data_IF_649644851073
#
_entry.id   IF_649644851073
#
_cell.length_a   1.000
_cell.length_b   1.000
_cell.length_c   1.000
_cell.angle_alpha   90.00
_cell.angle_beta   90.00
_cell.angle_gamma   90.00
#
_symmetry.space_group_name_H-M   'P 1'
#
loop_
_entity.id
_entity.type
_entity.pdbx_description
1 polymer ?
#
# COMPACT_ATOMS: atom_id res chain seq x y z
N UNK A 1 -12.14 -30.36 1.97
CA UNK A 1 -10.76 -30.42 0.53
C UNK A 1 -11.76 -29.60 -0.80
N UNK A 2 -11.09 -29.71 -1.55
CA UNK A 2 -11.57 -29.09 -2.43
C UNK A 2 -10.27 -30.14 -3.66
N UNK A 3 -10.88 -31.20 -3.94
CA UNK A 3 -9.98 -31.96 -5.08
C UNK A 3 -10.35 -31.70 -6.46
N UNK A 4 -8.82 -31.50 -7.18
CA UNK A 4 -9.04 -31.12 -8.59
C UNK A 4 -9.22 -32.62 -9.16
N UNK A 5 -10.40 -32.97 -10.23
CA UNK A 5 -10.67 -34.08 -11.16
C UNK A 5 -9.92 -34.35 -12.22
N UNK A 6 -8.74 -33.44 -12.13
CA UNK A 6 -8.20 -33.74 -13.98
C UNK A 6 -6.46 -33.28 -13.13
N UNK A 7 -5.68 -33.98 -13.99
CA UNK A 7 -4.46 -33.49 -13.91
C UNK A 7 -3.90 -32.26 -15.09
N UNK A 8 -5.10 -31.98 -15.99
CA UNK A 8 -4.95 -30.99 -16.89
C UNK A 8 -4.78 -29.93 -16.47
N UNK A 9 -4.12 -29.33 -15.26
CA UNK A 9 -3.96 -27.94 -15.04
C UNK A 9 -2.46 -27.42 -15.57
N UNK A 10 -2.33 -27.23 -16.30
CA UNK A 10 -0.76 -27.33 -16.90
C UNK A 10 -0.88 -26.64 -18.10
N UNK A 11 0.39 -26.12 -18.78
CA UNK A 11 0.18 -25.52 -20.29
C UNK A 11 0.69 -26.92 -21.15
N UNK A 12 0.10 -26.64 -22.16
CA UNK A 12 -0.21 -28.28 -22.70
C UNK A 12 1.24 -27.69 -23.83
N UNK A 13 1.31 -28.99 -23.95
CA UNK A 13 2.83 -29.05 -25.26
C UNK A 13 1.77 -28.49 -26.95
N UNK A 14 2.77 -28.26 -28.01
CA UNK A 14 2.84 -27.97 -29.11
C UNK A 14 1.54 -29.07 -29.82
N UNK A 15 2.16 -30.12 -29.29
CA UNK A 15 1.18 -32.01 -29.32
C UNK A 15 -0.27 -31.63 -29.33
N UNK A 16 -0.21 -31.50 -27.78
CA UNK A 16 -1.34 -31.81 -27.29
C UNK A 16 -2.46 -30.50 -28.35
N UNK A 17 -1.88 -29.27 -28.20
CA UNK A 17 -2.72 -28.22 -28.62
C UNK A 17 -3.03 -28.27 -30.10
N UNK A 18 -2.31 -29.66 -30.89
CA UNK A 18 -2.82 -29.97 -32.30
C UNK A 18 -4.03 -30.49 -32.41
N UNK A 19 -4.76 -31.31 -30.83
CA UNK A 19 -5.94 -31.55 -30.85
C UNK A 19 -6.80 -31.20 -30.74
N UNK A 20 -7.09 -29.86 -30.44
CA UNK A 20 -8.33 -28.60 -30.83
C UNK A 20 -8.30 -28.49 -32.24
N UNK A 21 -10.08 -27.98 -32.58
CA UNK A 21 -10.25 -27.32 -33.47
C UNK A 21 -9.51 -26.23 -33.96
N UNK A 22 -9.75 -26.37 -35.51
CA UNK A 22 -8.84 -25.46 -36.05
C UNK A 22 -9.54 -24.09 -35.81
N UNK A 23 -11.01 -23.76 -35.45
CA UNK A 23 -12.07 -22.65 -35.07
C UNK A 23 -10.94 -22.07 -34.17
N UNK A 24 -10.82 -23.12 -32.57
CA UNK A 24 -10.36 -23.00 -31.35
C UNK A 24 -9.07 -22.11 -31.55
N UNK A 25 -8.43 -22.78 -32.23
CA UNK A 25 -6.74 -22.32 -32.71
C UNK A 25 -6.97 -21.05 -33.50
N UNK A 26 -7.62 -20.94 -34.10
CA UNK A 26 -7.75 -19.75 -34.56
C UNK A 26 -8.26 -18.26 -34.05
N UNK A 27 -9.40 -19.05 -33.01
CA UNK A 27 -9.93 -18.04 -32.56
C UNK A 27 -8.97 -17.02 -30.99
N UNK A 28 -8.18 -18.46 -30.88
CA UNK A 28 -7.11 -17.94 -29.54
C UNK A 28 -5.69 -17.06 -30.53
N UNK A 29 -5.41 -17.15 -31.88
CA UNK A 29 -4.72 -16.51 -32.91
C UNK A 29 -5.06 -15.30 -33.05
N UNK A 30 -6.67 -15.08 -32.81
CA UNK A 30 -7.44 -13.96 -33.07
C UNK A 30 -7.13 -12.85 -32.05
N UNK A 31 -7.45 -13.53 -31.14
CA UNK A 31 -6.95 -12.90 -29.27
C UNK A 31 -5.86 -12.32 -28.88
N UNK A 32 -4.93 -13.52 -29.40
CA UNK A 32 -3.07 -13.46 -29.41
C UNK A 32 -3.40 -11.65 -29.94
N UNK A 33 -3.40 -11.62 -31.36
CA UNK A 33 -3.44 -10.45 -32.22
C UNK A 33 -3.93 -9.56 -31.40
N UNK A 34 -4.79 -9.59 -31.37
CA UNK A 34 -5.77 -7.71 -30.67
C UNK A 34 -4.82 -7.53 -28.87
N UNK A 35 -4.24 -8.70 -28.71
CA UNK A 35 -3.47 -8.46 -27.40
C UNK A 35 -1.76 -7.99 -27.53
N UNK A 36 -1.53 -8.11 -28.88
CA UNK A 36 0.32 -7.71 -28.91
C UNK A 36 0.02 -6.15 -28.91
N UNK A 37 1.20 -5.42 -28.81
CA UNK A 37 1.25 -4.02 -29.15
C UNK A 37 0.82 -3.23 -28.52
N UNK A 38 0.00 -3.26 -27.17
CA UNK A 38 -0.35 -2.18 -26.62
C UNK A 38 0.99 -2.59 -24.65
N UNK A 39 0.12 -1.13 -24.39
CA UNK A 39 0.63 -1.04 -22.14
C UNK A 39 -0.59 -0.81 -21.89
N UNK A 40 -0.88 -0.97 -20.80
CA UNK A 40 -1.89 -0.80 -19.84
C UNK A 40 -0.91 -0.06 -18.76
N UNK A 41 0.55 0.36 -18.72
CA UNK A 41 1.07 0.84 -17.64
C UNK A 41 1.19 2.73 -18.30
N UNK A 42 0.86 3.15 -17.48
CA UNK A 42 0.71 4.71 -17.52
C UNK A 42 1.48 5.41 -16.06
N UNK A 43 1.20 6.58 -16.03
CA UNK A 43 1.69 7.69 -14.84
C UNK A 43 0.15 7.64 -14.03
N UNK A 44 0.66 7.93 -13.05
CA UNK A 44 -0.40 8.29 -12.10
C UNK A 44 -1.71 9.37 -12.62
N UNK A 45 -2.75 9.21 -12.22
CA UNK A 45 -3.81 9.72 -12.86
C UNK A 45 -4.89 10.31 -11.83
N UNK A 46 -4.41 11.55 -11.49
CA UNK A 46 -5.59 12.25 -10.32
C UNK A 46 -6.62 12.38 -10.77
N UNK A 47 -7.89 12.19 -10.05
CA UNK A 47 -9.09 12.92 -10.33
C UNK A 47 -8.84 14.36 -10.45
N UNK A 48 -10.08 15.06 -11.26
CA UNK A 48 -10.44 16.29 -11.33
C UNK A 48 -10.92 16.58 -9.97
N UNK A 49 -10.09 17.55 -9.38
CA UNK A 49 -11.25 18.14 -7.96
C UNK A 49 -11.52 19.71 -8.43
N UNK A 50 -13.48 19.93 -8.37
CA UNK A 50 -13.66 20.72 -8.19
C UNK A 50 -13.04 21.87 -8.01
N UNK A 51 -12.66 22.88 -8.32
CA UNK A 51 -12.06 24.43 -7.37
C UNK A 51 -12.90 25.70 -8.13
N UNK A 52 -12.64 26.30 -7.19
CA UNK A 52 -13.20 27.59 -7.00
C UNK A 52 -12.47 28.70 -7.92
N UNK A 53 -10.81 28.02 -8.26
CA UNK A 53 -10.09 29.17 -9.25
C UNK A 53 -10.06 28.61 -10.36
N UNK A 54 -9.25 28.98 -11.01
CA UNK A 54 -8.74 28.62 -12.12
C UNK A 54 -8.19 27.58 -12.75
N UNK A 55 -7.55 26.84 -11.75
CA UNK A 55 -6.57 25.39 -11.67
C UNK A 55 -6.72 24.82 -10.52
N UNK A 56 -6.35 23.47 -10.43
CA UNK A 56 -5.87 23.26 -9.10
C UNK A 56 -4.61 23.59 -8.19
N UNK A 57 -3.40 23.97 -8.88
CA UNK A 57 -2.61 24.83 -8.18
C UNK A 57 -2.98 25.90 -7.81
N UNK A 58 -3.72 26.95 -8.29
CA UNK A 58 -4.35 28.18 -7.87
C UNK A 58 -5.11 27.96 -6.79
N UNK A 59 -5.90 27.02 -6.81
CA UNK A 59 -6.98 26.78 -5.41
C UNK A 59 -5.89 26.04 -4.32
N UNK A 60 -5.26 25.36 -4.48
CA UNK A 60 -3.79 25.14 -3.64
C UNK A 60 -3.07 25.98 -2.79
N UNK A 61 -2.56 26.91 -3.67
CA UNK A 61 -1.94 28.94 -3.61
C UNK A 61 -2.82 29.31 -2.64
N UNK A 62 -4.43 29.50 -2.83
CA UNK A 62 -5.37 30.47 -2.33
C UNK A 62 -5.37 29.37 -0.76
N UNK A 63 -5.65 28.24 -0.33
CA UNK A 63 -5.98 27.44 0.86
C UNK A 63 -4.53 28.04 1.35
N UNK A 64 -3.25 27.61 1.09
CA UNK A 64 -2.39 28.10 1.58
C UNK A 64 -1.79 29.61 2.05
N UNK A 65 -2.38 30.14 1.27
CA UNK A 65 -2.63 31.85 1.92
C UNK A 65 -3.44 31.88 2.93
N UNK A 66 -4.97 31.30 2.86
CA UNK A 66 -5.84 31.25 4.16
C UNK A 66 -5.11 30.43 5.39
N UNK A 67 -4.66 29.48 5.26
CA UNK A 67 -3.92 28.74 5.84
C UNK A 67 -2.54 29.23 6.92
N UNK A 68 -1.78 30.37 5.81
CA UNK A 68 -1.15 31.29 6.52
C UNK A 68 -1.46 32.66 7.22
N UNK A 69 -2.27 32.95 7.14
CA UNK A 69 -3.50 34.09 7.96
C UNK A 69 -4.23 33.06 8.69
N UNK A 70 -4.85 32.34 8.68
CA UNK A 70 -5.76 31.30 10.13
C UNK A 70 -5.40 30.33 10.68
N UNK A 71 -3.54 29.92 10.63
CA UNK A 71 -3.35 28.53 11.26
C UNK A 71 -2.21 29.45 11.72
N UNK A 72 -0.96 30.30 11.04
CA UNK A 72 0.35 30.14 10.62
C UNK A 72 0.49 31.55 11.59
N UNK A 73 0.03 32.39 11.58
CA UNK A 73 -0.11 33.96 11.84
C UNK A 73 -0.41 33.73 13.37
N UNK A 74 -2.00 33.13 13.82
CA UNK A 74 -1.89 32.89 15.17
C UNK A 74 -1.21 32.92 16.25
N UNK A 75 -0.41 31.53 15.55
CA UNK A 75 1.03 31.05 16.56
C UNK A 75 1.98 31.82 17.15
N UNK A 76 1.74 33.22 16.62
CA UNK A 76 2.77 34.19 16.83
C UNK A 76 4.27 34.04 16.07
N UNK A 77 4.42 33.10 15.33
CA UNK A 77 5.89 32.57 14.98
C UNK A 77 6.00 33.27 13.77
N UNK A 78 5.33 34.13 13.03
CA UNK A 78 5.70 34.81 11.71
C UNK A 78 5.73 36.14 12.18
N UNK A 79 6.09 37.17 13.15
CA UNK A 79 6.15 37.96 13.48
C UNK A 79 7.21 39.24 13.28
N UNK A 80 8.18 38.62 13.17
CA UNK A 80 9.67 39.02 12.73
C UNK A 80 10.19 39.02 11.31
N UNK A 81 10.91 39.59 10.21
CA UNK A 81 10.96 39.64 9.11
C UNK A 81 12.13 38.46 8.66
N UNK A 82 12.88 37.98 9.92
CA UNK A 82 14.03 36.83 9.45
C UNK A 82 12.99 35.42 9.35
N UNK A 83 11.43 34.84 10.08
CA UNK A 83 11.36 33.99 10.94
C UNK A 83 10.35 34.10 9.20
N UNK A 84 9.58 35.28 8.87
CA UNK A 84 8.68 35.24 7.72
C UNK A 84 9.33 34.55 6.73
N UNK A 85 11.03 35.23 6.06
CA UNK A 85 11.55 35.01 5.05
C UNK A 85 11.51 33.57 5.20
N UNK A 86 11.96 32.49 5.99
CA UNK A 86 12.47 31.22 6.25
C UNK A 86 10.76 30.65 5.85
N UNK A 87 9.55 30.77 6.28
CA UNK A 87 8.28 30.08 6.04
C UNK A 87 7.83 30.52 4.64
N UNK A 88 8.50 32.02 3.86
CA UNK A 88 8.22 31.69 3.02
C UNK A 88 8.92 31.03 1.77
N UNK A 89 10.60 31.35 2.06
CA UNK A 89 11.10 30.59 1.43
C UNK A 89 10.97 29.07 1.10
N UNK A 90 10.48 28.18 2.01
CA UNK A 90 9.83 26.83 2.36
C UNK A 90 9.05 26.78 1.77
N UNK A 91 7.64 27.46 1.38
CA UNK A 91 6.37 27.14 0.92
C UNK A 91 6.95 27.49 -0.55
N UNK A 92 7.64 28.46 -0.86
CA UNK A 92 7.93 28.32 -2.60
C UNK A 92 8.52 27.53 -2.93
N UNK A 93 9.52 26.68 -2.37
CA UNK A 93 10.26 25.58 -2.17
C UNK A 93 9.39 24.08 -2.65
N UNK A 94 8.32 24.12 -1.49
CA UNK A 94 7.28 23.42 -1.75
C UNK A 94 6.26 22.98 -2.78
N UNK A 95 5.61 24.50 -3.12
CA UNK A 95 4.92 25.03 -4.22
C UNK A 95 5.35 24.06 -5.63
N UNK A 96 6.86 24.94 -5.62
CA UNK A 96 7.28 24.44 -7.18
C UNK A 96 7.64 22.53 -7.28
N UNK A 97 7.57 22.34 -6.19
CA UNK A 97 8.15 20.70 -6.21
C UNK A 97 6.55 19.84 -6.26
N UNK A 98 5.41 20.81 -6.11
CA UNK A 98 4.32 20.16 -6.32
C UNK A 98 3.46 20.41 -7.46
N UNK A 99 3.75 21.51 -7.94
CA UNK A 99 3.18 22.20 -8.93
C UNK A 99 4.31 21.06 -10.37
N UNK A 100 5.60 21.19 -10.35
CA UNK A 100 6.56 20.43 -11.16
C UNK A 100 5.78 18.61 -11.33
N UNK A 101 5.54 18.39 -10.06
CA UNK A 101 5.14 16.78 -10.04
C UNK A 101 3.32 16.60 -10.26
N UNK A 102 2.66 17.77 -10.35
CA UNK A 102 1.23 17.85 -10.51
C UNK A 102 0.47 16.93 -9.69
N UNK A 103 1.04 17.53 -8.27
CA UNK A 103 0.68 17.05 -7.43
C UNK A 103 -0.65 17.74 -6.67
N UNK A 104 -0.57 18.77 -6.96
CA UNK A 104 -1.88 19.74 -6.43
C UNK A 104 -3.38 19.10 -6.25
N UNK A 105 -3.99 18.43 -7.09
CA UNK A 105 -5.12 17.71 -6.99
C UNK A 105 -5.41 16.46 -5.85
N UNK A 106 -3.95 15.97 -5.61
CA UNK A 106 -3.68 14.83 -4.35
C UNK A 106 -3.73 15.94 -3.16
N UNK A 107 -3.13 16.97 -2.91
CA UNK A 107 -3.59 17.43 -1.49
C UNK A 107 -4.78 17.97 -1.41
N UNK A 108 -5.20 18.35 -2.81
CA UNK A 108 -6.92 18.87 -2.35
C UNK A 108 -7.58 17.81 -2.02
N UNK A 109 -7.96 16.67 -2.55
CA UNK A 109 -8.67 15.67 -2.15
C UNK A 109 -7.98 15.40 -0.74
N UNK A 110 -7.19 15.11 0.00
CA UNK A 110 -6.78 14.96 1.42
C UNK A 110 -7.21 15.78 2.03
N UNK A 111 -7.23 17.22 1.59
CA UNK A 111 -7.45 18.33 2.48
C UNK A 111 -8.69 18.46 2.64
N UNK A 112 -9.48 17.65 1.56
CA UNK A 112 -10.97 17.47 1.40
C UNK A 112 -11.46 17.11 2.61
N UNK A 113 -11.39 15.73 2.25
CA UNK A 113 -11.84 14.49 3.58
C UNK A 113 -11.46 15.05 5.19
N UNK A 114 -10.21 15.08 5.18
CA UNK A 114 -9.32 15.73 6.29
C UNK A 114 -10.12 16.23 6.71
N UNK A 115 -10.67 17.72 6.41
CA UNK A 115 -11.12 19.00 7.05
C UNK A 115 -12.46 18.73 7.03
N UNK A 116 -13.29 18.33 5.78
CA UNK A 116 -15.08 17.67 6.13
C UNK A 116 -15.17 16.77 7.18
N UNK A 117 -14.04 15.91 8.24
CA UNK A 117 -14.05 14.77 9.19
C UNK A 117 -14.14 15.53 10.43
N UNK A 118 -13.01 16.57 10.25
CA UNK A 118 -12.62 17.37 11.66
C UNK A 118 -13.84 18.41 11.58
N UNK A 119 -14.59 19.04 10.34
CA UNK A 119 -15.80 19.87 11.00
C UNK A 119 -17.06 18.85 11.22
N UNK A 120 -17.06 17.87 11.14
CA UNK A 120 -17.35 17.21 11.75
C UNK A 120 -17.55 16.69 13.20
N UNK A 121 -16.35 17.07 13.87
CA UNK A 121 -15.68 17.01 15.16
C UNK A 121 -15.64 15.30 14.92
N UNK A 122 -14.86 14.95 13.94
CA UNK A 122 -14.19 13.90 14.14
C UNK A 122 -12.78 13.76 14.65
N UNK A 123 -11.94 13.61 15.98
CA UNK A 123 -10.50 13.29 15.94
C UNK A 123 -9.68 12.65 15.15
N UNK A 124 -9.27 13.49 13.99
CA UNK A 124 -8.28 13.05 13.29
C UNK A 124 -7.11 13.20 13.48
N UNK A 125 -5.96 12.57 12.77
CA UNK A 125 -4.75 12.20 13.41
C UNK A 125 -3.88 13.29 13.35
N UNK A 126 -2.75 14.07 14.12
CA UNK A 126 -2.06 15.77 14.13
C UNK A 126 -1.35 15.17 12.72
N UNK A 127 -1.23 14.09 11.94
CA UNK A 127 -0.35 13.74 10.79
C UNK A 127 1.33 13.09 11.32
N UNK A 128 1.33 11.94 10.52
CA UNK A 128 2.35 11.01 10.75
C UNK A 128 3.02 11.01 10.02
N UNK A 129 4.56 10.20 9.85
CA UNK A 129 5.78 9.59 8.74
C UNK A 129 6.30 10.91 8.03
N UNK A 130 6.39 10.75 6.63
CA UNK A 130 7.12 12.05 5.94
C UNK A 130 6.15 12.82 5.99
N UNK A 131 4.89 12.85 5.81
CA UNK A 131 3.93 14.18 5.44
C UNK A 131 4.08 15.25 6.91
N UNK A 132 4.31 15.12 8.00
CA UNK A 132 5.04 16.00 8.57
C UNK A 132 5.83 17.20 8.03
N UNK A 133 7.09 16.37 7.22
CA UNK A 133 7.64 17.50 7.04
C UNK A 133 7.20 18.40 6.06
N UNK A 134 6.05 17.99 5.95
CA UNK A 134 5.64 19.68 4.71
C UNK A 134 4.95 20.29 5.18
N UNK A 135 5.22 21.87 4.73
CA UNK A 135 4.84 22.74 5.40
C UNK A 135 3.19 23.44 4.54
N UNK A 136 3.00 22.58 3.12
CA UNK A 136 1.60 22.91 2.51
C UNK A 136 0.85 21.81 3.24
N UNK A 137 1.21 20.75 3.87
CA UNK A 137 0.65 19.69 4.51
C UNK A 137 -0.71 20.35 5.54
N UNK A 138 0.66 21.36 6.31
CA UNK A 138 0.84 21.88 7.68
C UNK A 138 -0.88 23.28 7.35
N UNK A 139 -0.31 24.29 6.70
CA UNK A 139 -1.18 25.21 6.07
C UNK A 139 -2.10 24.60 5.23
N UNK A 140 -2.43 24.02 4.52
CA UNK A 140 -3.96 23.07 4.71
C UNK A 140 -4.49 22.37 5.73
N UNK A 141 -4.21 22.58 6.88
CA UNK A 141 -5.04 21.56 7.28
C UNK A 141 -5.08 20.04 7.78
N UNK A 142 -4.23 19.49 6.76
CA UNK A 142 -3.86 18.07 6.73
C UNK A 142 -3.22 17.38 8.01
N UNK A 143 -2.49 18.04 8.17
CA UNK A 143 -1.67 18.00 9.49
C UNK A 143 -1.06 18.94 10.69
N UNK A 144 -1.26 18.42 11.74
CA UNK A 144 -1.19 20.04 12.64
C UNK A 144 0.18 19.97 13.25
N UNK A 145 1.32 19.70 12.75
CA UNK A 145 2.71 19.74 12.94
C UNK A 145 3.32 20.61 12.39
N UNK A 146 3.84 22.02 12.70
CA UNK A 146 4.81 22.62 11.91
C UNK A 146 6.24 22.05 12.14
N UNK A 147 6.30 22.00 10.77
CA UNK A 147 7.65 21.56 10.03
C UNK A 147 9.02 22.24 10.17
N UNK A 148 8.95 23.51 10.26
CA UNK A 148 9.71 24.31 10.36
C UNK A 148 10.31 24.75 11.81
N UNK A 149 9.26 24.47 13.13
CA UNK A 149 9.44 24.75 13.98
C UNK A 149 10.06 23.22 15.12
N UNK A 150 9.82 21.95 14.29
CA UNK A 150 10.36 20.58 14.90
C UNK A 150 11.80 20.47 13.62
N UNK A 151 11.92 21.43 12.32
CA UNK A 151 13.12 21.24 12.04
C UNK A 151 12.86 19.87 10.78
N UNK A 152 12.31 19.57 10.35
CA UNK A 152 11.82 18.62 9.53
C UNK A 152 12.21 19.01 8.69
N UNK A 153 12.46 18.08 7.51
CA UNK A 153 12.85 17.78 5.90
C UNK A 153 11.83 17.49 5.03
N UNK A 154 11.75 18.65 4.12
CA UNK A 154 10.36 18.16 2.81
C UNK A 154 11.36 16.99 1.81
N UNK A 155 12.17 17.10 1.95
CA UNK A 155 12.81 16.25 0.54
C UNK A 155 12.65 14.86 1.63
N UNK A 156 12.30 14.11 2.35
CA UNK A 156 12.16 13.07 3.23
C UNK A 156 10.91 13.00 2.96
N UNK A 157 9.61 13.70 3.03
CA UNK A 157 8.83 13.33 2.36
C UNK A 157 8.42 12.97 0.74
N UNK A 158 8.96 14.45 0.23
CA UNK A 158 8.86 13.93 -1.41
C UNK A 158 10.06 14.63 -1.83
N UNK A 159 10.80 14.17 -3.62
CA UNK A 159 12.15 14.72 -3.91
C UNK A 159 11.59 14.28 -5.21
N UNK A 160 11.74 15.12 -5.89
CA UNK A 160 11.56 15.42 -7.41
C UNK A 160 12.55 14.20 -8.01
N UNK A 161 13.51 14.02 -7.66
CA UNK A 161 14.46 12.54 -8.07
C UNK A 161 13.72 11.13 -8.27
N UNK A 162 12.44 11.11 -7.29
CA UNK A 162 11.37 9.95 -7.56
C UNK A 162 10.69 10.36 -8.34
N UNK A 163 10.89 10.56 -10.15
CA UNK A 163 10.05 10.78 -10.73
C UNK A 163 8.91 9.81 -10.98
N UNK A 164 8.10 9.52 -10.89
CA UNK A 164 6.73 8.61 -10.93
C UNK A 164 6.38 8.00 -9.82
N UNK A 165 6.46 8.39 -8.61
CA UNK A 165 5.85 7.99 -7.32
C UNK A 165 5.38 9.29 -6.93
N UNK A 166 3.85 8.73 -6.29
CA UNK A 166 3.28 9.86 -5.40
C UNK A 166 3.65 9.82 -4.01
N UNK A 167 3.55 11.32 -3.43
CA UNK A 167 3.99 11.06 -2.33
C UNK A 167 2.61 10.39 -1.33
N UNK A 168 3.28 9.77 -0.07
CA UNK A 168 2.56 8.77 0.68
C UNK A 168 1.85 9.80 2.00
N UNK A 169 0.52 10.01 2.08
CA UNK A 169 -0.03 10.88 3.35
C UNK A 169 -0.51 10.06 4.15
N UNK A 170 -0.13 9.27 5.33
CA UNK A 170 -1.00 8.73 5.69
C UNK A 170 -1.71 9.39 6.90
N UNK A 171 -3.09 9.16 6.85
CA UNK A 171 -4.14 9.72 7.67
C UNK A 171 -5.00 8.91 8.80
N UNK A 172 -4.82 9.08 9.96
CA UNK A 172 -5.50 8.35 11.19
C UNK A 172 -6.71 8.74 11.57
N UNK A 173 -7.62 7.79 11.58
CA UNK A 173 -8.85 8.13 12.12
C UNK A 173 -9.70 6.99 13.14
N UNK A 174 -10.55 7.61 13.87
CA UNK A 174 -11.17 6.63 14.78
C UNK A 174 -11.55 5.35 13.81
N UNK A 175 -11.45 4.43 13.94
CA UNK A 175 -11.75 2.97 13.50
C UNK A 175 -13.14 2.87 12.84
N UNK A 176 -14.11 3.47 13.99
CA UNK A 176 -15.15 3.62 13.41
C UNK A 176 -15.99 4.69 12.48
N UNK A 177 -14.99 5.49 12.22
CA UNK A 177 -14.89 6.86 11.60
C UNK A 177 -14.48 6.36 9.95
N UNK A 178 -13.75 5.57 10.52
CA UNK A 178 -12.66 4.78 8.76
C UNK A 178 -14.09 4.69 7.53
N UNK A 179 -15.41 3.82 7.86
CA UNK A 179 -15.93 3.57 6.70
C UNK A 179 -16.76 5.13 6.18
N UNK A 180 -17.01 5.67 7.16
CA UNK A 180 -17.73 7.50 6.85
C UNK A 180 -16.91 7.67 6.16
N UNK A 181 -15.63 7.91 6.30
CA UNK A 181 -14.18 8.15 5.07
C UNK A 181 -14.70 7.94 3.72
N UNK A 182 -14.69 6.78 3.67
CA UNK A 182 -14.85 5.73 2.56
C UNK A 182 -16.05 6.27 1.74
N UNK A 183 -17.36 5.84 2.39
CA UNK A 183 -18.44 6.41 1.27
C UNK A 183 -18.68 8.13 1.79
N UNK A 184 -18.03 8.59 2.32
CA UNK A 184 -17.87 10.51 1.54
C UNK A 184 -16.91 10.66 0.48
N UNK A 185 -16.07 9.65 -0.14
CA UNK A 185 -15.44 9.67 -0.85
C UNK A 185 -16.12 9.30 -1.87
N UNK A 186 -16.97 7.89 -1.69
CA UNK A 186 -17.64 7.49 -2.96
C UNK A 186 -18.60 8.29 -3.18
N UNK A 187 -19.28 8.99 -2.38
CA UNK A 187 -20.82 10.36 -2.84
C UNK A 187 -19.89 11.29 -3.10
N UNK A 188 -18.50 11.89 -3.30
CA UNK A 188 -17.75 13.14 -3.80
C UNK A 188 -17.34 12.68 -4.85
N UNK A 189 -16.33 11.85 -5.27
CA UNK A 189 -16.01 11.06 -6.15
C UNK A 189 -16.26 10.35 -7.06
N UNK A 190 -17.47 9.61 -7.00
CA UNK A 190 -18.28 8.59 -7.40
C UNK A 190 -18.27 7.15 -7.26
N UNK A 191 -19.29 7.18 -7.16
CA UNK A 191 -19.40 4.90 -6.65
C UNK A 191 -18.54 4.33 -7.21
N UNK A 192 -18.43 4.50 -8.32
CA UNK A 192 -17.68 3.92 -9.83
C UNK A 192 -16.10 4.36 -9.42
N UNK A 193 -15.37 5.03 -9.15
CA UNK A 193 -14.55 5.72 -8.79
C UNK A 193 -13.70 5.90 -7.40
N UNK A 194 -14.46 5.29 -6.37
CA UNK A 194 -13.49 5.09 -5.59
C UNK A 194 -13.69 3.24 -4.83
N UNK A 195 -12.93 2.87 -4.51
CA UNK A 195 -13.23 1.61 -4.11
C UNK A 195 -11.67 1.06 -3.06
N UNK A 196 -12.05 0.24 -2.29
CA UNK A 196 -10.58 -0.11 -1.52
C UNK A 196 -10.34 -1.32 -2.65
N UNK A 197 -8.87 -2.13 -2.28
CA UNK A 197 -7.92 -2.41 -2.91
C UNK A 197 -7.57 -4.04 -2.54
N UNK A 198 -7.67 -4.90 -3.52
CA UNK A 198 -7.12 -6.27 -2.86
C UNK A 198 -5.57 -5.98 -2.20
N UNK A 199 -5.51 -7.15 -1.27
CA UNK A 199 -4.06 -7.67 -0.79
C UNK A 199 -3.79 -9.46 -0.56
N UNK A 200 -2.69 -9.49 -0.81
CA UNK A 200 -2.31 -11.60 -1.12
C UNK A 200 -1.29 -11.42 0.12
N UNK A 201 -1.57 -12.31 1.08
CA UNK A 201 -0.83 -13.14 2.25
C UNK A 201 0.01 -13.83 1.48
N UNK A 202 1.18 -13.98 1.60
CA UNK A 202 1.91 -14.63 1.23
C UNK A 202 2.35 -15.59 2.52
N UNK A 203 3.17 -16.88 1.99
CA UNK A 203 3.55 -17.69 2.70
C UNK A 203 5.03 -17.73 2.97
N UNK A 204 5.35 -17.06 3.92
CA UNK A 204 6.68 -16.29 4.54
C UNK A 204 7.57 -17.56 5.73
N UNK A 205 8.26 -17.96 5.31
CA UNK A 205 9.57 -18.64 6.27
C UNK A 205 8.75 -19.36 7.05
N UNK A 206 8.36 -18.63 8.41
CA UNK A 206 8.27 -19.40 9.26
C UNK A 206 6.53 -19.68 8.51
N UNK A 207 5.33 -19.26 8.23
CA UNK A 207 4.22 -19.48 7.88
C UNK A 207 4.54 -20.84 6.83
N UNK A 208 5.07 -20.81 6.32
CA UNK A 208 5.55 -21.98 4.38
C UNK A 208 5.88 -23.31 5.36
N UNK A 209 6.98 -22.82 5.99
CA UNK A 209 7.28 -24.28 7.11
C UNK A 209 6.49 -24.52 8.02
N UNK A 210 5.53 -23.78 8.42
CA UNK A 210 4.07 -24.18 9.39
C UNK A 210 3.10 -25.33 8.48
N UNK A 211 3.50 -25.25 7.45
CA UNK A 211 2.01 -25.68 6.90
C UNK A 211 2.35 -26.65 5.76
N UNK A 212 3.57 -26.66 5.78
CA UNK A 212 4.54 -28.13 5.51
C UNK A 212 4.01 -28.84 6.18
N UNK A 213 4.75 -28.94 7.61
CA UNK A 213 4.74 -29.58 8.26
C UNK A 213 3.54 -30.17 9.06
N UNK A 214 2.41 -28.96 8.86
CA UNK A 214 1.29 -29.06 9.52
C UNK A 214 0.61 -30.54 7.99
N UNK A 215 0.71 -30.36 7.03
CA UNK A 215 -0.27 -30.44 5.71
C UNK A 215 0.79 -32.44 5.78
N UNK A 216 1.86 -32.56 6.05
CA UNK A 216 2.47 -33.81 6.05
C UNK A 216 2.37 -34.64 7.46
N UNK A 217 1.73 -33.90 8.46
CA UNK A 217 1.93 -34.74 9.68
C UNK A 217 3.26 -35.25 10.09
N UNK A 218 3.90 -33.67 9.87
CA UNK A 218 5.26 -34.79 10.32
C UNK A 218 5.87 -35.03 11.65
N UNK A 219 5.22 -34.07 12.43
CA UNK A 219 5.46 -34.01 13.84
C UNK A 219 4.02 -33.21 14.62
N UNK A 220 4.84 -33.02 16.15
CA UNK A 220 3.02 -32.63 17.16
C UNK A 220 3.21 -31.28 16.91
N UNK A 221 1.82 -30.21 17.06
CA UNK A 221 2.17 -28.86 17.24
C UNK A 221 3.04 -28.13 18.04
N UNK A 222 3.63 -28.79 19.42
CA UNK A 222 4.36 -28.11 19.80
C UNK A 222 5.79 -28.72 19.57
N UNK A 223 6.33 -29.41 18.78
CA UNK A 223 7.24 -29.61 17.65
C UNK A 223 7.52 -28.92 16.64
N UNK A 224 6.21 -28.79 16.28
CA UNK A 224 6.31 -27.60 15.02
C UNK A 224 6.20 -26.34 15.49
N UNK A 225 5.92 -25.80 16.56
CA UNK A 225 5.94 -24.84 16.96
C UNK A 225 7.43 -24.13 17.00
N UNK A 226 8.25 -25.63 18.01
CA UNK A 226 9.39 -25.36 18.25
C UNK A 226 10.47 -25.25 17.19
N UNK A 227 10.53 -25.75 16.22
CA UNK A 227 10.79 -25.96 15.16
C UNK A 227 11.00 -24.57 14.28
N UNK A 228 9.78 -24.21 13.92
CA UNK A 228 9.21 -22.53 13.02
C UNK A 228 9.31 -21.46 14.36
N UNK A 229 9.99 -21.30 15.35
CA UNK A 229 10.33 -20.44 16.13
C UNK A 229 11.49 -20.41 16.17
N UNK A 230 12.87 -20.97 15.89
CA UNK A 230 13.75 -20.74 15.02
C UNK A 230 14.13 -20.39 13.89
N UNK A 231 13.33 -20.47 12.86
CA UNK A 231 13.38 -18.85 11.88
C UNK A 231 12.99 -18.02 12.18
N UNK A 232 13.78 -16.95 11.46
CA UNK A 232 14.12 -15.54 12.53
C UNK A 232 12.09 -14.80 11.52
N UNK A 233 12.01 -13.42 12.25
CA UNK A 233 10.47 -13.03 11.98
C UNK A 233 11.28 -12.08 10.33
N UNK A 234 10.46 -12.49 9.29
CA UNK A 234 10.86 -11.32 8.00
C UNK A 234 11.37 -10.24 8.19
N UNK A 235 10.77 -9.00 9.24
CA UNK A 235 10.70 -7.79 9.55
C UNK A 235 12.06 -7.68 10.32
N UNK A 236 12.62 -8.42 10.74
CA UNK A 236 13.72 -8.41 11.56
C UNK A 236 15.10 -8.50 10.74
N UNK A 237 15.27 -9.38 9.65
CA UNK A 237 16.09 -9.45 8.36
C UNK A 237 15.89 -9.23 7.63
N UNK A 238 14.76 -7.96 7.03
CA UNK A 238 15.15 -7.33 5.71
C UNK A 238 15.64 -6.77 5.38
N UNK A 239 16.70 -5.85 5.88
CA UNK A 239 17.42 -5.33 4.76
C UNK A 239 18.64 -6.74 4.36
N UNK A 240 18.67 -8.09 4.60
CA UNK A 240 19.32 -8.81 4.51
C UNK A 240 18.57 -9.66 2.78
N UNK A 241 17.59 -9.87 3.62
CA UNK A 241 16.57 -10.35 2.15
C UNK A 241 16.56 -9.57 0.67
N UNK A 242 16.68 -8.31 1.07
CA UNK A 242 16.83 -6.91 -0.05
C UNK A 242 18.09 -7.17 -0.51
N UNK A 243 18.95 -8.07 0.01
CA UNK A 243 20.64 -8.39 -0.61
C UNK A 243 21.09 -9.74 -1.33
N UNK A 244 19.94 -10.45 -1.20
CA UNK A 244 19.78 -11.75 -1.43
C UNK A 244 19.16 -11.71 -3.06
N UNK A 245 19.91 -12.30 -4.38
CA UNK A 245 19.03 -12.57 -5.36
C UNK A 245 17.56 -13.07 -5.40
N UNK A 246 17.78 -14.25 -4.54
CA UNK A 246 16.26 -15.22 -4.66
C UNK A 246 15.52 -14.68 -2.82
N UNK A 247 15.24 -13.54 -2.61
CA UNK A 247 15.11 -13.09 -1.20
C UNK A 247 14.01 -14.54 -0.38
N UNK A 248 14.55 -15.16 0.49
CA UNK A 248 14.14 -16.37 1.34
C UNK A 248 14.62 -16.35 2.52
N UNK A 249 13.35 -16.24 3.73
CA UNK A 249 13.60 -16.42 5.17
C UNK A 249 14.45 -17.74 5.67
N UNK A 250 13.59 -19.21 4.91
CA UNK A 250 14.15 -19.86 5.40
C UNK A 250 15.69 -20.47 4.97
N UNK A 251 15.52 -19.68 3.71
CA UNK A 251 17.52 -20.03 3.23
C UNK A 251 17.90 -19.47 3.70
N UNK A 252 17.74 -17.86 4.07
CA UNK A 252 18.62 -17.34 5.30
C UNK A 252 18.84 -18.03 6.30
N UNK A 253 18.35 -18.37 7.20
CA UNK A 253 18.11 -18.90 8.52
C UNK A 253 19.34 -20.15 8.49
N UNK A 254 19.03 -21.19 7.16
CA UNK A 254 19.96 -21.85 6.94
C UNK A 254 21.49 -21.55 6.51
N UNK A 255 22.31 -20.87 5.99
CA UNK A 255 23.46 -19.97 6.02
C UNK A 255 23.85 -19.42 6.78
N UNK A 256 23.25 -18.40 7.54
CA UNK A 256 23.36 -17.70 8.42
C UNK A 256 23.17 -18.09 9.78
N UNK A 257 22.52 -19.06 10.64
CA UNK A 257 22.02 -19.31 11.77
C UNK A 257 21.96 -20.84 11.60
N UNK A 258 23.09 -21.82 10.79
CA UNK A 258 23.09 -23.45 11.12
C UNK A 258 23.18 -23.67 12.21
N UNK A 259 23.55 -23.78 13.32
CA UNK A 259 23.66 -24.29 14.60
C UNK A 259 22.21 -24.09 15.08
N UNK A 260 21.82 -23.26 15.22
CA UNK A 260 20.07 -23.23 15.70
C UNK A 260 19.36 -24.18 14.93
N UNK A 261 19.36 -24.53 13.75
CA UNK A 261 18.77 -25.49 12.75
C UNK A 261 19.10 -26.88 12.64
N UNK A 262 20.24 -27.09 13.21
CA UNK A 262 20.83 -28.23 13.02
C UNK A 262 20.66 -29.82 13.64
N UNK A 263 19.50 -29.43 14.53
CA UNK A 263 19.03 -30.39 14.87
C UNK A 263 17.95 -30.88 13.97
N UNK A 264 17.32 -30.15 12.96
CA UNK A 264 15.95 -30.43 12.12
C UNK A 264 16.53 -30.86 10.91
N UNK A 265 17.36 -29.58 10.71
CA UNK A 265 18.00 -29.72 9.30
C UNK A 265 19.33 -28.74 8.83
N UNK A 266 20.13 -28.81 8.03
CA UNK A 266 21.32 -28.49 7.80
C UNK A 266 21.61 -28.99 6.00
N UNK A 267 22.24 -27.73 5.86
CA UNK A 267 23.00 -28.22 4.16
C UNK A 267 24.08 -28.79 4.26
N UNK A 268 24.56 -29.81 3.43
CA UNK A 268 25.70 -30.42 3.28
C UNK A 268 25.85 -30.98 2.12
N UNK A 269 26.93 -30.66 1.22
CA UNK A 269 27.27 -30.68 -0.01
C UNK A 269 25.98 -30.43 -1.05
N UNK A 270 25.36 -29.58 -1.24
CA UNK A 270 23.90 -28.49 -1.42
C UNK A 270 22.87 -29.13 -1.62
N UNK A 271 23.37 -30.72 -0.65
CA UNK A 271 21.87 -31.17 0.14
C UNK A 271 21.29 -30.78 0.67
N UNK A 272 20.16 -31.15 1.47
CA UNK A 272 19.20 -30.42 2.87
C UNK A 272 19.22 -32.09 3.53
N UNK A 273 20.04 -31.53 4.23
CA UNK A 273 20.28 -33.49 5.53
C UNK A 273 19.53 -33.08 6.99
N UNK A 274 18.89 -34.03 7.50
CA UNK A 274 18.18 -34.44 8.81
C UNK A 274 16.58 -34.71 8.79
N UNK A 275 15.92 -34.61 9.93
CA UNK A 275 14.84 -35.39 10.30
C UNK A 275 13.68 -34.48 9.46
N UNK A 276 13.74 -33.12 9.34
CA UNK A 276 13.36 -32.76 8.08
C UNK A 276 13.46 -31.95 7.31
N UNK A 277 14.55 -32.39 6.61
CA UNK A 277 15.05 -32.15 5.03
C UNK A 277 14.02 -32.05 4.20
N UNK A 278 13.15 -32.73 3.82
CA UNK A 278 12.11 -32.99 3.15
C UNK A 278 10.79 -32.16 3.19
N UNK A 279 11.11 -31.30 4.62
CA UNK A 279 9.89 -30.63 4.97
C UNK A 279 10.33 -29.10 4.65
N UNK A 280 11.60 -29.18 4.61
CA UNK A 280 12.22 -27.45 4.71
C UNK A 280 12.44 -27.41 2.88
N UNK A 281 13.00 -28.57 2.17
CA UNK A 281 12.98 -28.45 1.11
C UNK A 281 11.68 -27.94 0.34
N UNK A 282 10.36 -28.71 0.76
CA UNK A 282 9.44 -27.97 0.48
C UNK A 282 8.58 -26.95 0.48
N UNK A 283 8.94 -26.07 2.07
CA UNK A 283 8.86 -24.83 2.59
C UNK A 283 9.63 -24.23 1.44
N UNK A 284 10.79 -24.13 0.94
CA UNK A 284 11.10 -23.52 0.22
C UNK A 284 10.84 -22.59 -1.18
N UNK A 285 10.17 -24.04 -1.67
CA UNK A 285 9.56 -24.06 -2.62
C UNK A 285 8.01 -23.56 -2.90
N UNK A 286 8.06 -23.26 -1.71
CA UNK A 286 6.25 -22.51 -1.34
C UNK A 286 6.56 -21.02 -0.79
N UNK A 287 7.85 -21.20 -0.34
CA UNK A 287 7.42 -19.68 0.40
C UNK A 287 7.79 -18.10 -1.32
N UNK A 288 6.81 -17.61 -0.62
CA UNK A 288 6.87 -16.58 -1.32
C UNK A 288 5.69 -16.50 -1.92
N UNK A 289 4.94 -17.64 -1.88
CA UNK A 289 3.83 -18.27 -3.10
C UNK A 289 2.61 -17.38 -2.14
N UNK A 290 1.58 -17.29 -3.30
CA UNK A 290 0.46 -16.33 -2.73
C UNK A 290 -0.36 -17.61 -1.59
N UNK A 291 -0.78 -17.37 -0.56
CA UNK A 291 -1.48 -18.44 0.23
C UNK A 291 -3.17 -17.53 0.70
N UNK A 292 -3.62 -16.41 0.54
CA UNK A 292 -4.96 -16.06 0.78
C UNK A 292 -4.82 -14.53 0.20
N UNK A 293 -5.99 -13.86 -0.36
CA UNK A 293 -6.57 -12.90 -0.73
C UNK A 293 -7.80 -12.35 0.80
N UNK A 294 -7.12 -11.26 0.26
CA UNK A 294 -7.78 -10.00 1.47
C UNK A 294 -8.25 -9.00 1.04
N UNK A 295 -8.60 -8.03 1.62
CA UNK A 295 -9.10 -6.89 1.68
C UNK A 295 -8.07 -6.13 1.97
N UNK A 296 -7.20 -4.52 1.23
CA UNK A 296 -6.12 -3.86 2.04
C UNK A 296 -7.04 -3.40 2.86
N UNK A 297 -6.37 -2.95 4.72
CA UNK A 297 -6.61 -2.49 5.76
C UNK A 297 -7.20 -0.91 5.45
N UNK A 298 -6.32 -0.11 5.01
CA UNK A 298 -6.27 1.49 5.26
C UNK A 298 -6.54 2.07 3.49
N UNK A 299 -5.98 1.02 2.37
CA UNK A 299 -5.56 1.69 0.87
C UNK A 299 -7.04 1.78 0.69
N UNK A 300 -7.80 3.44 0.06
CA UNK A 300 -8.54 3.83 -0.98
C UNK A 300 -8.05 4.14 -2.12
N UNK A 301 -8.62 3.39 -3.48
CA UNK A 301 -8.48 3.97 -4.82
C UNK A 301 -9.05 5.61 -4.83
N UNK A 302 -8.64 6.03 -5.54
CA UNK A 302 -9.79 6.96 -5.96
C UNK A 302 -9.88 7.35 -7.56
N UNK A 303 -10.22 7.13 -8.30
CA UNK A 303 -9.84 7.18 -9.81
C UNK A 303 -10.12 8.33 -10.80
N UNK A 304 -9.85 9.18 -11.64
CA UNK A 304 -10.40 9.67 -12.93
C UNK A 304 -11.38 9.64 -13.35
N UNK A 305 -11.06 8.33 -13.73
CA UNK A 305 -12.35 7.19 -14.53
C UNK A 305 -13.46 5.71 -14.01
N UNK A 306 -14.11 5.44 -14.38
CA UNK A 306 -14.41 4.21 -13.92
C UNK A 306 -13.79 3.05 -13.88
N UNK A 307 -13.67 2.67 -12.55
CA UNK A 307 -12.83 1.36 -11.82
C UNK A 307 -12.88 0.13 -13.19
N UNK A 308 -14.47 0.01 -13.49
CA UNK A 308 -14.15 -1.48 -14.73
C UNK A 308 -13.54 -0.92 -15.80
N UNK A 309 -13.01 0.23 -15.90
CA UNK A 309 -11.87 0.48 -17.22
C UNK A 309 -10.85 0.99 -16.82
N UNK A 310 -10.68 0.55 -15.85
CA UNK A 310 -9.02 0.78 -15.36
C UNK A 310 -8.65 -0.73 -14.52
N UNK A 311 -9.21 -1.34 -14.00
CA UNK A 311 -8.60 -2.60 -13.38
C UNK A 311 -9.51 -3.74 -12.83
N UNK A 312 -9.28 -4.85 -13.33
CA UNK A 312 -10.57 -6.13 -12.97
C UNK A 312 -10.92 -6.02 -11.59
N UNK A 313 -12.46 -5.72 -11.27
CA UNK A 313 -12.89 -5.92 -9.90
C UNK A 313 -13.27 -7.20 -9.38
N UNK A 314 -13.29 -7.37 -8.64
CA UNK A 314 -13.33 -8.54 -7.78
C UNK A 314 -14.01 -8.40 -6.83
N UNK A 315 -15.19 -9.16 -6.21
CA UNK A 315 -15.82 -9.48 -5.21
C UNK A 315 -14.66 -9.78 -3.31
N UNK A 316 -14.70 -9.04 -2.26
CA UNK A 316 -13.87 -9.40 -1.29
C UNK A 316 -14.22 -10.57 -0.86
N UNK A 317 -13.65 -10.96 -0.10
CA UNK A 317 -13.52 -12.45 0.74
C UNK A 317 -14.50 -12.63 2.42
N UNK A 318 -14.91 -11.63 2.50
CA UNK A 318 -15.95 -11.13 3.84
C UNK A 318 -16.70 -9.91 3.81
N UNK A 319 -17.88 -10.11 2.65
CA UNK A 319 -18.75 -9.25 2.26
C UNK A 319 -19.16 -9.09 0.86
N UNK A 320 -20.01 -8.40 0.17
CA UNK A 320 -20.82 -7.62 -1.03
C UNK A 320 -19.96 -7.02 -1.92
N UNK A 321 -18.76 -6.57 -1.10
CA UNK A 321 -18.66 -4.98 -1.67
C UNK A 321 -17.22 -5.85 -2.93
N UNK A 322 -17.38 -4.91 -4.23
CA UNK A 322 -16.42 -5.12 -4.94
C UNK A 322 -15.24 -3.70 -4.71
N UNK A 323 -14.29 -4.83 -5.04
CA UNK A 323 -12.74 -4.06 -4.88
C UNK A 323 -11.87 -4.07 -6.10
N UNK A 324 -10.80 -2.89 -6.14
CA UNK A 324 -9.82 -3.39 -7.20
C UNK A 324 -9.19 -4.72 -7.01
N UNK A 325 -8.87 -5.50 -8.15
CA UNK A 325 -8.57 -6.79 -8.30
C UNK A 325 -7.12 -6.72 -8.22
N UNK A 326 -6.22 -6.21 -7.75
CA UNK A 326 -4.45 -5.66 -7.71
C UNK A 326 -4.28 -5.34 -6.68
N UNK A 327 -3.17 -5.64 -6.46
CA UNK A 327 -2.32 -5.06 -4.99
C UNK A 327 -2.09 -3.41 -5.58
N UNK A 328 -1.57 -3.00 -4.43
CA UNK A 328 -0.82 -1.44 -4.55
C UNK A 328 0.12 -0.99 -6.14
N UNK A 329 1.16 -2.64 -5.83
CA UNK A 329 2.20 -1.77 -6.99
C UNK A 329 1.49 -1.90 -8.23
N UNK A 330 0.66 -2.80 -8.26
CA UNK A 330 0.03 -2.86 -9.96
C UNK A 330 -0.97 -1.94 -10.28
N UNK A 331 -1.75 -1.12 -9.10
CA UNK A 331 -2.79 -0.47 -9.44
C UNK A 331 -2.22 1.07 -9.71
N UNK A 332 -1.01 1.28 -8.88
CA UNK A 332 -0.12 2.65 -9.36
C UNK A 332 0.75 1.93 -10.41
N UNK A 333 1.14 1.14 -10.94
CA UNK A 333 2.01 1.32 -12.33
C UNK A 333 0.40 1.12 -13.64
N UNK A 334 -0.46 1.07 -13.43
CA UNK A 334 -1.39 1.29 -14.09
C UNK A 334 -2.31 2.69 -14.11
N UNK A 335 -1.65 3.83 -13.05
CA UNK A 335 -1.90 4.85 -13.38
C UNK A 335 -3.05 5.23 -12.27
N UNK A 336 -3.28 4.25 -10.97
CA UNK A 336 -4.15 4.45 -9.88
C UNK A 336 -3.75 5.19 -8.99
N UNK A 337 -4.65 6.50 -8.05
CA UNK A 337 -4.16 6.47 -7.04
C UNK A 337 -4.67 6.24 -5.88
N UNK A 338 -3.39 5.60 -5.15
CA UNK A 338 -4.45 5.72 -3.08
C UNK A 338 -3.69 6.39 -2.26
N UNK A 339 -5.00 6.38 -1.63
CA UNK A 339 -5.20 7.05 -0.62
C UNK A 339 -5.04 6.24 0.89
N UNK A 340 -3.89 6.17 1.51
CA UNK A 340 -4.26 5.76 3.24
C UNK A 340 -4.94 6.27 4.51
N UNK A 341 -6.15 5.86 4.50
CA UNK A 341 -7.03 5.88 5.26
C UNK A 341 -6.67 4.79 6.42
N UNK A 342 -6.19 5.30 7.52
CA UNK A 342 -5.89 4.14 8.96
C UNK A 342 -6.82 4.48 10.16
N UNK A 343 -7.13 3.37 10.57
CA UNK A 343 -8.01 3.24 11.54
C UNK A 343 -7.28 3.20 12.64
N UNK A 344 -6.94 3.99 13.58
CA UNK A 344 -5.93 3.97 15.31
C UNK A 344 -7.17 3.54 16.22
N UNK A 345 -6.87 2.61 16.98
CA UNK A 345 -7.79 2.64 18.17
C UNK A 345 -7.41 3.91 19.29
N UNK A 346 -6.28 4.11 19.67
CA UNK A 346 -6.12 5.00 20.43
C UNK A 346 -6.95 6.62 20.59
N UNK A 347 -6.84 7.28 18.84
CA UNK A 347 -7.86 7.87 18.42
C UNK A 347 -9.48 8.21 19.37
N UNK A 348 -9.75 6.82 19.06
CA UNK A 348 -10.61 5.97 19.67
C UNK A 348 -10.92 6.64 20.51
N UNK A 349 -10.48 6.17 21.54
CA UNK A 349 -10.38 5.96 23.02
C UNK A 349 -10.16 7.47 23.65
N UNK A 350 -8.92 8.17 22.87
CA UNK A 350 -9.08 10.07 23.05
C UNK A 350 -10.64 11.04 23.27
N UNK A 351 -11.38 10.28 22.08
CA UNK A 351 -12.63 11.33 21.44
C UNK A 351 -13.47 10.59 22.55
N UNK A 352 -13.71 9.31 23.03
CA UNK A 352 -14.68 8.77 24.08
C UNK A 352 -14.18 9.37 25.12
N UNK A 353 -12.83 9.62 25.35
CA UNK A 353 -12.80 10.33 26.79
C UNK A 353 -12.94 11.73 27.25
N UNK A 354 -12.86 12.43 25.51
CA UNK A 354 -13.11 13.90 25.35
C UNK A 354 -14.32 14.52 25.77
N UNK A 355 -15.18 13.45 25.30
CA UNK A 355 -16.97 13.30 24.79
C UNK A 355 -17.58 13.20 26.36
N UNK A 356 -16.71 12.59 27.36
CA UNK A 356 -17.25 12.16 28.35
C UNK A 356 -16.70 12.94 29.55
N UNK A 357 -16.34 13.77 29.40
CA UNK A 357 -15.79 15.21 30.23
C UNK A 357 -16.74 16.39 29.73
#
# INVERSE_FOLDING_TARGET
>A
IRYFKSNSYYIPSKEEVQTYSKEQIKAVGEINEKCSDYTILTSPRLPQVETKSDSQIEELKQICRDGWKNILMPTGKVKDAKNIKIYKDRILQELDVIEDADLAGYFLIVADYVNEFRRRGVLVGPGRGSAAGCLISYLMAITLIDPIEYGLIFSRFFNSARKGSLPDIDIDFPPDQRENVITYLKEKYGHNRVCQMLTFGRLQGRSALKEVLRVNESCSFDQMNDITNKIPQEAAISDKLEEMDEPSVIRWALENDPDTLREYCWEEDGELQGDFAREFAQALRIEGTFKSQGKHAAGVVVSSIDLNNLCPMVKETRGNEKIAGMEMNDLEAIGAVKFDILGVNLLKKIHETCGAV
#
